data_IF_601525347122
#
_entry.id   IF_601525347122
#
_cell.length_a   1.000
_cell.length_b   1.000
_cell.length_c   1.000
_cell.angle_alpha   90.00
_cell.angle_beta   90.00
_cell.angle_gamma   90.00
#
_symmetry.space_group_name_H-M   'P 1'
#
loop_
_entity.id
_entity.type
_entity.pdbx_description
1 polymer ?
#
# COMPACT_ATOMS: atom_id res chain seq x y z
N UNK A 1 -2.03 23.97 -15.61
CA UNK A 1 -2.42 23.64 -14.26
C UNK A 1 -2.81 22.51 -14.39
N UNK A 2 -2.31 20.85 -13.86
CA UNK A 2 -3.54 19.69 -13.67
C UNK A 2 -4.09 20.00 -12.41
N UNK A 3 -5.00 19.59 -11.84
CA UNK A 3 -5.67 19.77 -10.96
C UNK A 3 -5.54 18.17 -10.43
N UNK A 4 -4.79 18.67 -9.25
CA UNK A 4 -4.68 17.12 -8.03
C UNK A 4 -6.13 16.46 -7.85
N UNK A 5 -6.53 15.19 -8.45
CA UNK A 5 -6.96 14.59 -7.64
C UNK A 5 -6.85 13.90 -6.77
N UNK A 6 -7.82 14.12 -5.75
CA UNK A 6 -7.52 13.51 -4.68
C UNK A 6 -8.99 12.70 -4.36
N UNK A 7 -8.82 11.42 -3.78
CA UNK A 7 -9.89 10.60 -4.09
C UNK A 7 -9.77 10.11 -2.66
N UNK A 8 -11.12 10.28 -1.66
CA UNK A 8 -11.46 9.84 -0.33
C UNK A 8 -11.96 8.68 -0.53
N UNK A 9 -11.25 7.49 -0.78
CA UNK A 9 -11.76 6.00 -0.57
C UNK A 9 -11.03 5.19 -0.29
N UNK A 10 -11.33 3.96 0.31
CA UNK A 10 -10.64 2.31 0.47
C UNK A 10 -10.21 1.71 -1.00
N UNK A 11 -9.68 1.21 -1.14
CA UNK A 11 -9.39 0.38 -2.40
C UNK A 11 -9.70 -1.03 -1.88
N UNK A 12 -10.03 -1.83 -2.81
CA UNK A 12 -10.01 -3.23 -2.36
C UNK A 12 -9.67 -4.00 -3.73
N UNK A 13 -8.32 -4.47 -4.33
CA UNK A 13 -8.27 -5.49 -5.01
C UNK A 13 -8.20 -6.93 -5.26
N UNK A 14 -9.36 -7.15 -5.60
CA UNK A 14 -9.89 -8.72 -5.93
C UNK A 14 -9.58 -9.28 -6.92
N UNK A 15 -8.49 -9.09 -8.31
CA UNK A 15 -7.83 -9.63 -9.25
C UNK A 15 -6.98 -8.96 -9.73
N UNK A 16 -6.32 -9.59 -10.29
CA UNK A 16 -5.00 -9.34 -11.16
C UNK A 16 -5.26 -7.72 -12.35
N UNK A 17 -5.06 -6.86 -11.56
CA UNK A 17 -4.85 -5.58 -12.19
C UNK A 17 -3.66 -4.60 -12.28
N UNK A 18 -3.88 -3.80 -12.78
CA UNK A 18 -2.92 -2.56 -12.81
C UNK A 18 -3.77 -1.37 -12.09
N UNK A 19 -3.47 -1.17 -10.76
CA UNK A 19 -4.05 0.72 -10.68
C UNK A 19 -3.05 1.75 -11.01
N UNK A 20 -3.25 2.10 -11.73
CA UNK A 20 -2.36 3.23 -12.13
C UNK A 20 -2.79 4.71 -11.96
N UNK A 21 -2.17 5.55 -11.36
CA UNK A 21 -2.55 7.18 -11.57
C UNK A 21 -1.51 7.40 -12.67
N UNK A 22 -1.95 9.15 -12.76
CA UNK A 22 -1.09 10.01 -14.29
C UNK A 22 0.28 10.35 -13.07
N UNK A 23 0.54 10.52 -11.72
CA UNK A 23 1.89 10.57 -11.19
C UNK A 23 1.30 10.56 -9.92
N UNK A 24 2.29 10.51 -9.31
CA UNK A 24 2.34 10.49 -7.37
C UNK A 24 1.61 11.78 -6.89
N UNK A 25 2.03 13.05 -8.08
CA UNK A 25 1.66 14.37 -7.14
C UNK A 25 -0.10 14.56 -7.07
N UNK A 26 -0.04 13.84 -8.18
CA UNK A 26 -1.61 14.47 -8.78
C UNK A 26 -2.85 13.12 -8.62
N UNK A 27 -2.11 12.45 -7.94
CA UNK A 27 -3.23 10.85 -7.77
C UNK A 27 -3.01 10.46 -6.57
N UNK A 28 -3.62 10.83 -5.36
CA UNK A 28 -3.77 10.70 -4.27
C UNK A 28 -5.14 9.97 -3.72
N UNK A 29 -4.94 8.77 -3.04
CA UNK A 29 -5.86 7.98 -2.08
C UNK A 29 -5.92 8.82 -0.55
N UNK A 30 -6.58 9.66 0.08
CA UNK A 30 -6.12 9.88 1.12
C UNK A 30 -7.54 9.69 2.00
N UNK A 31 -6.84 9.44 3.25
CA UNK A 31 -7.78 8.99 4.33
C UNK A 31 -8.41 9.62 5.14
N UNK A 32 -8.10 11.05 5.11
CA UNK A 32 -7.97 12.16 6.17
C UNK A 32 -9.20 12.04 7.27
N UNK A 33 -10.45 12.34 6.38
CA UNK A 33 -11.48 12.05 7.11
C UNK A 33 -12.16 10.52 7.29
N UNK A 34 -11.59 9.61 7.36
CA UNK A 34 -12.06 8.07 7.98
C UNK A 34 -11.84 8.33 9.42
N UNK A 35 -12.68 8.27 10.28
CA UNK A 35 -12.53 8.01 11.73
C UNK A 35 -12.33 6.56 12.24
N UNK A 36 -12.62 5.63 11.60
CA UNK A 36 -11.93 4.33 11.81
C UNK A 36 -10.74 3.84 11.17
N UNK A 37 -10.05 2.99 11.84
CA UNK A 37 -8.76 2.29 11.77
C UNK A 37 -8.77 1.32 10.25
N UNK A 38 -8.54 1.19 9.02
CA UNK A 38 -8.15 0.08 8.07
C UNK A 38 -6.84 0.69 6.96
N UNK A 39 -6.93 0.32 6.12
CA UNK A 39 -6.39 0.30 4.86
C UNK A 39 -6.54 0.92 4.01
N UNK A 40 -5.51 1.88 3.12
CA UNK A 40 -6.05 2.74 2.08
C UNK A 40 -5.78 1.80 0.63
N UNK A 41 -5.07 0.65 0.58
CA UNK A 41 -5.03 0.06 -0.89
C UNK A 41 -5.26 -1.80 0.15
N UNK A 42 -6.48 -2.47 -0.01
CA UNK A 42 -6.05 -3.59 0.31
C UNK A 42 -5.96 -4.26 -1.19
N UNK A 43 -4.86 -5.41 -1.16
CA UNK A 43 -4.55 -6.90 -1.88
C UNK A 43 -5.35 -8.13 -1.27
N UNK A 44 -6.68 -8.43 -1.67
CA UNK A 44 -7.06 -9.42 -1.23
C UNK A 44 -6.36 -10.74 -1.48
N UNK A 45 -6.47 -11.76 -0.59
CA UNK A 45 -5.64 -13.22 -0.58
C UNK A 45 -5.42 -13.57 -1.44
N UNK A 46 -4.55 -15.04 -1.75
CA UNK A 46 -4.05 -14.87 -3.25
C UNK A 46 -4.13 -14.44 -4.41
N UNK A 47 -4.26 -12.96 -4.53
CA UNK A 47 -4.60 -12.04 -5.73
C UNK A 47 -3.22 -11.34 -6.43
N UNK A 48 -2.69 -12.14 -6.72
CA UNK A 48 -1.43 -12.30 -7.76
C UNK A 48 -1.19 -11.30 -8.99
N UNK A 49 -0.21 -10.87 -9.43
CA UNK A 49 0.04 -10.31 -10.55
C UNK A 49 -0.55 -8.59 -10.76
N UNK A 50 -0.75 -8.24 -9.13
CA UNK A 50 -0.93 -6.83 -9.41
C UNK A 50 -0.08 -5.77 -9.16
N UNK A 51 -0.30 -4.77 -9.76
CA UNK A 51 0.68 -3.45 -10.02
C UNK A 51 0.26 -2.30 -9.13
N UNK A 52 0.67 -1.94 -8.75
CA UNK A 52 0.14 -0.17 -8.38
C UNK A 52 1.40 0.54 -8.66
N UNK A 53 1.02 1.34 -8.92
CA UNK A 53 1.76 2.69 -9.39
C UNK A 53 1.24 4.04 -9.34
N UNK A 54 2.25 5.16 -9.18
CA UNK A 54 1.84 6.70 -9.50
C UNK A 54 1.25 7.10 -8.98
N UNK A 55 0.74 6.48 -7.30
CA UNK A 55 0.18 7.60 -6.59
C UNK A 55 0.53 7.93 -5.13
N UNK A 56 -0.29 9.03 -4.66
CA UNK A 56 0.30 9.13 -3.07
C UNK A 56 -0.71 8.55 -2.19
N UNK A 57 -0.58 7.83 -1.53
CA UNK A 57 -1.59 7.07 -0.73
C UNK A 57 -1.07 7.63 1.04
N UNK A 58 -2.32 8.08 1.85
CA UNK A 58 -1.93 9.10 2.58
C UNK A 58 -3.02 8.67 3.53
N UNK A 59 -2.50 9.35 4.75
CA UNK A 59 -3.83 10.01 6.25
C UNK A 59 -4.70 8.58 6.38
N UNK A 60 -4.08 7.60 6.15
CA UNK A 60 -5.02 6.38 7.00
C UNK A 60 -4.79 6.36 8.44
N UNK A 61 -5.98 5.98 9.28
CA UNK A 61 -5.53 5.61 11.04
C UNK A 61 -5.49 4.04 10.66
N UNK A 62 -4.52 3.78 11.53
CA UNK A 62 -4.42 1.91 11.88
C UNK A 62 -4.48 1.81 13.57
N UNK A 63 -4.75 0.44 14.06
CA UNK A 63 -4.97 0.10 15.33
C UNK A 63 -3.47 -0.67 15.42
N UNK A 64 -3.00 -0.76 14.60
CA UNK A 64 -1.37 -2.13 14.63
C UNK A 64 -0.97 -2.18 13.15
N UNK A 65 0.26 -1.98 13.09
CA UNK A 65 1.11 -2.14 11.96
C UNK A 65 0.79 -3.24 11.02
N UNK A 66 0.90 -4.35 12.05
CA UNK A 66 0.71 -5.90 11.07
C UNK A 66 -1.12 -5.80 10.76
N UNK A 67 -1.84 -5.03 10.89
CA UNK A 67 -3.15 -5.22 10.27
C UNK A 67 -3.42 -4.11 9.44
N UNK A 68 -3.68 -3.06 9.53
CA UNK A 68 -3.64 -2.03 8.89
C UNK A 68 -2.24 -1.33 8.18
N UNK A 69 -2.72 -0.14 7.27
CA UNK A 69 -1.81 0.78 6.47
C UNK A 69 -2.01 1.22 5.29
N UNK A 70 -1.05 1.73 4.82
CA UNK A 70 -1.50 2.87 3.49
C UNK A 70 -1.68 1.82 2.33
N UNK A 71 -0.79 0.69 1.86
CA UNK A 71 -0.98 -0.84 1.48
C UNK A 71 -0.44 -1.76 1.95
N UNK A 72 -1.47 -2.94 2.04
CA UNK A 72 -1.64 -3.97 2.51
C UNK A 72 -1.76 -5.21 1.59
N UNK A 73 -0.61 -6.48 1.47
CA UNK A 73 -1.65 -7.24 0.90
C UNK A 73 -1.25 -8.75 2.03
N UNK A 74 -2.79 -9.34 1.88
CA UNK A 74 -3.37 -9.51 2.91
C UNK A 74 -2.30 -11.10 3.20
N UNK A 75 -1.99 -11.27 1.86
CA UNK A 75 -0.89 -13.39 1.92
C UNK A 75 -0.97 -13.43 0.21
N UNK A 76 -0.06 -14.30 -0.05
CA UNK A 76 -0.26 -15.08 -1.37
C UNK A 76 -0.10 -14.24 -2.62
N UNK A 77 0.75 -13.01 -2.19
CA UNK A 77 0.39 -12.08 -3.36
C UNK A 77 1.56 -12.11 -4.24
N UNK A 78 1.60 -12.89 -4.82
CA UNK A 78 2.87 -13.20 -5.67
C UNK A 78 3.01 -12.06 -6.81
N UNK A 79 4.02 -11.72 -7.48
CA UNK A 79 4.05 -11.23 -9.06
C UNK A 79 3.84 -9.71 -8.57
N UNK A 80 4.20 -8.71 -7.23
CA UNK A 80 3.55 -7.79 -7.07
C UNK A 80 4.48 -7.20 -7.55
N UNK A 81 4.19 -5.66 -8.02
CA UNK A 81 4.80 -4.74 -8.39
C UNK A 81 4.06 -3.09 -7.93
N UNK A 82 5.39 -2.70 -7.05
CA UNK A 82 4.59 -1.09 -6.60
C UNK A 82 5.73 -0.48 -6.84
N UNK A 83 5.29 0.61 -7.99
CA UNK A 83 6.23 1.42 -8.74
C UNK A 83 5.95 3.16 -8.31
N UNK A 84 6.83 4.02 -8.10
CA UNK A 84 6.57 5.40 -7.87
C UNK A 84 5.66 5.76 -7.25
N UNK A 85 5.12 5.17 -6.17
CA UNK A 85 4.33 5.50 -4.87
C UNK A 85 5.23 6.27 -3.87
N UNK A 86 4.01 7.29 -3.53
CA UNK A 86 4.54 7.72 -1.87
C UNK A 86 3.62 6.97 -1.35
N UNK A 87 3.99 6.76 0.04
CA UNK A 87 3.00 6.24 1.21
C UNK A 87 3.39 6.55 2.51
N UNK A 88 2.65 7.84 2.67
CA UNK A 88 2.78 8.63 4.30
C UNK A 88 1.71 8.95 5.20
N UNK A 89 1.90 9.46 6.67
CA UNK A 89 1.26 9.54 7.63
C UNK A 89 0.22 8.74 7.58
N UNK A 90 0.18 7.27 7.37
CA UNK A 90 -0.76 6.54 7.74
C UNK A 90 -0.24 6.22 9.04
N UNK A 91 -0.73 6.90 10.41
CA UNK A 91 -0.65 6.91 11.73
C UNK A 91 -1.23 5.34 11.96
N UNK A 92 -0.95 4.26 12.88
CA UNK A 92 -0.84 3.49 13.67
C UNK A 92 -1.03 2.15 12.61
N UNK A 93 -0.56 2.45 11.09
CA UNK A 93 -0.44 1.62 10.40
C UNK A 93 1.38 1.40 9.20
N UNK A 94 0.99 0.26 8.66
CA UNK A 94 1.97 0.29 8.47
C UNK A 94 1.91 1.09 6.96
N UNK A 95 3.33 1.73 6.60
CA UNK A 95 3.37 2.35 5.10
C UNK A 95 3.19 1.11 4.16
N UNK A 96 3.85 0.36 4.02
CA UNK A 96 3.56 -0.71 3.28
C UNK A 96 3.70 -2.21 3.94
N UNK A 97 2.78 -3.32 3.55
CA UNK A 97 2.84 -4.53 4.07
C UNK A 97 2.59 -5.91 3.23
N UNK A 98 3.37 -6.80 3.16
CA UNK A 98 2.95 -7.88 2.55
C UNK A 98 2.94 -9.34 3.33
N UNK A 99 2.22 -9.95 3.84
CA UNK A 99 1.76 -11.39 4.73
C UNK A 99 2.40 -11.97 3.10
N UNK A 100 3.15 -13.03 3.68
CA UNK A 100 4.01 -14.25 3.17
C UNK A 100 3.01 -15.51 3.47
N UNK A 101 2.98 -16.43 2.69
CA UNK A 101 4.28 -16.75 1.64
C UNK A 101 4.04 -15.78 0.53
N UNK A 102 5.26 -15.46 0.00
CA UNK A 102 5.51 -14.00 -1.45
C UNK A 102 5.99 -14.53 -1.63
N UNK A 103 6.27 -14.49 -3.39
CA UNK A 103 7.05 -14.55 -4.45
C UNK A 103 7.51 -13.22 -5.76
N UNK A 104 8.53 -12.88 -5.61
CA UNK A 104 8.12 -11.73 -6.95
C UNK A 104 7.56 -10.57 -6.36
N UNK A 105 8.03 -9.98 -5.76
CA UNK A 105 7.75 -8.78 -5.07
C UNK A 105 8.60 -7.16 -5.13
N UNK A 106 8.66 -6.31 -5.69
CA UNK A 106 9.08 -5.32 -6.18
C UNK A 106 8.56 -3.89 -6.18
N UNK A 107 9.57 -3.36 -4.95
CA UNK A 107 9.41 -2.09 -4.77
C UNK A 107 10.08 -1.00 -5.32
N UNK A 108 10.43 -0.76 -6.45
CA UNK A 108 10.42 0.66 -7.15
C UNK A 108 10.36 1.91 -7.22
N UNK A 109 11.34 2.98 -6.75
CA UNK A 109 10.83 4.37 -6.28
C UNK A 109 9.85 4.80 -4.93
N UNK A 110 9.73 3.77 -4.12
CA UNK A 110 8.59 3.87 -3.13
C UNK A 110 9.22 4.84 -2.21
N UNK A 111 8.11 6.13 -1.86
CA UNK A 111 8.27 6.41 -0.43
C UNK A 111 7.53 6.48 0.69
N UNK A 112 8.54 5.46 1.98
CA UNK A 112 7.42 5.66 2.73
C UNK A 112 8.01 5.89 3.96
N UNK A 113 6.72 7.19 4.42
CA UNK A 113 7.10 8.21 5.68
C UNK A 113 6.30 8.63 6.35
N UNK A 114 6.77 9.45 7.88
CA UNK A 114 5.58 9.72 8.74
C UNK A 114 4.72 8.70 9.23
N UNK A 115 4.77 7.10 9.80
CA UNK A 115 4.50 5.85 10.14
C UNK A 115 4.46 6.11 11.35
N UNK A 116 3.69 7.03 12.22
CA UNK A 116 3.92 7.28 13.71
C UNK A 116 3.33 6.69 14.54
N UNK A 117 3.41 6.34 15.74
CA UNK A 117 2.54 5.27 16.53
C UNK A 117 2.10 3.92 16.29
N UNK A 118 3.56 3.16 17.06
CA UNK A 118 3.10 1.47 17.13
C UNK A 118 3.00 1.03 15.20
N UNK A 119 3.61 1.43 14.81
CA UNK A 119 3.52 1.54 13.07
C UNK A 119 4.70 1.06 12.80
N UNK A 120 4.44 1.01 11.36
CA UNK A 120 5.88 0.47 10.12
C UNK A 120 6.16 1.32 9.02
N UNK A 121 7.25 1.02 8.64
CA UNK A 121 7.20 1.29 7.03
C UNK A 121 7.20 0.67 6.21
N UNK A 122 7.85 -0.31 5.49
CA UNK A 122 7.75 -1.60 4.42
C UNK A 122 8.06 -2.66 5.34
N UNK A 123 7.01 -3.41 5.26
CA UNK A 123 7.09 -4.72 6.07
C UNK A 123 6.76 -6.01 4.56
N UNK A 124 7.66 -7.17 4.80
CA UNK A 124 7.38 -7.94 4.29
C UNK A 124 7.19 -9.14 5.20
N UNK A 125 6.69 -9.91 5.82
CA UNK A 125 6.58 -10.50 6.91
C UNK A 125 5.74 -12.30 6.73
N UNK A 126 5.84 -13.24 7.23
CA UNK A 126 5.40 -14.51 7.55
C UNK A 126 5.39 -15.26 6.49
N UNK A 127 5.65 -16.67 6.65
CA UNK A 127 5.85 -17.71 5.65
C UNK A 127 7.21 -17.59 5.06
N UNK A 128 7.26 -17.92 3.74
CA UNK A 128 8.67 -17.89 2.95
C UNK A 128 8.47 -16.69 2.06
N UNK A 129 9.95 -15.80 1.41
CA UNK A 129 10.26 -15.05 0.71
C UNK A 129 10.88 -15.14 -0.14
N UNK A 130 10.33 -15.43 -1.71
CA UNK A 130 11.50 -15.45 -2.58
C UNK A 130 11.04 -14.02 -3.22
N UNK A 131 12.48 -13.90 -4.03
CA UNK A 131 12.77 -13.13 -5.63
C UNK A 131 12.27 -11.37 -4.94
N UNK A 132 12.34 -11.00 -3.55
CA UNK A 132 12.68 -9.49 -3.19
C UNK A 132 13.54 -8.56 -3.39
N UNK A 133 12.86 -7.48 -4.24
CA UNK A 133 13.60 -6.05 -4.04
C UNK A 133 13.20 -4.85 -4.06
N UNK A 134 13.88 -4.34 -3.51
CA UNK A 134 13.44 -2.88 -2.98
C UNK A 134 13.77 -1.80 -2.57
#
# INVERSE_FOLDING_TARGET
MNAQSTLIVRVIIDRSITLQGVNKTNCVINGSTFVTAGKGIQINNAVTGVTIKRFTVQNFIGLNGNADGGIYAIGGNNNLLIESVIIQNNVGGSGFYANGPVNTVTLDSVVSSGHTSSARGIVIWNGLKENITI
#
